data_IF_853995940871
#
_entry.id   IF_853995940871
#
_cell.length_a   1.000
_cell.length_b   1.000
_cell.length_c   1.000
_cell.angle_alpha   90.00
_cell.angle_beta   90.00
_cell.angle_gamma   90.00
#
_symmetry.space_group_name_H-M   'P 1'
#
loop_
_entity.id
_entity.type
_entity.pdbx_description
1 polymer ?
#
# COMPACT_ATOMS: atom_id res chain seq x y z
N UNK A 1 -14.92 -7.82 0.93
CA UNK A 1 -13.83 -7.36 0.56
C UNK A 1 -12.69 -7.19 1.00
N UNK A 2 -11.32 -7.12 0.80
CA UNK A 2 -10.12 -7.07 1.89
C UNK A 2 -9.29 -5.69 1.38
N UNK A 3 -9.25 -5.03 1.89
CA UNK A 3 -8.06 -4.00 1.59
C UNK A 3 -7.04 -3.89 2.75
N UNK A 4 -5.85 -4.07 1.81
CA UNK A 4 -4.66 -3.84 2.38
C UNK A 4 -4.36 -1.72 1.97
N UNK A 5 -3.98 -1.27 3.13
CA UNK A 5 -3.70 0.14 3.12
C UNK A 5 -2.46 0.33 3.94
N UNK A 6 -1.90 1.41 3.01
CA UNK A 6 -0.28 1.78 3.58
C UNK A 6 -0.22 3.46 3.89
N UNK A 7 -0.04 4.10 4.79
CA UNK A 7 0.32 5.47 5.15
C UNK A 7 1.34 5.94 5.63
N UNK A 8 2.10 6.59 4.34
CA UNK A 8 3.45 7.03 4.46
C UNK A 8 3.19 8.57 5.42
N UNK A 9 4.43 8.82 6.55
CA UNK A 9 3.98 10.45 7.17
C UNK A 9 4.47 11.41 6.28
N UNK A 10 5.39 11.22 5.71
CA UNK A 10 5.79 11.73 4.14
C UNK A 10 5.58 11.78 2.94
N UNK A 11 5.70 12.64 2.15
CA UNK A 11 5.42 12.22 0.68
C UNK A 11 6.82 12.20 0.00
N UNK A 12 6.30 10.71 -0.26
CA UNK A 12 7.54 10.20 -1.28
C UNK A 12 7.87 10.81 -2.33
N UNK A 13 9.41 10.76 -2.58
CA UNK A 13 9.72 11.25 -4.43
C UNK A 13 8.84 10.94 -5.19
N UNK A 14 8.32 11.49 -6.33
CA UNK A 14 7.93 10.68 -7.41
C UNK A 14 8.25 9.79 -7.97
N UNK A 15 9.59 10.40 -8.08
CA UNK A 15 10.08 9.29 -9.81
C UNK A 15 10.48 7.93 -8.49
N UNK A 16 10.56 8.14 -7.88
CA UNK A 16 11.34 6.70 -6.40
C UNK A 16 10.16 5.70 -6.33
N UNK A 17 8.84 6.89 -5.83
CA UNK A 17 7.36 5.49 -5.46
C UNK A 17 7.11 5.00 -7.33
N UNK A 18 6.92 5.58 -8.39
CA UNK A 18 6.49 4.97 -9.27
C UNK A 18 7.20 3.91 -9.61
N UNK A 19 8.74 3.44 -9.42
CA UNK A 19 9.47 2.47 -9.05
C UNK A 19 8.75 1.41 -7.98
N UNK A 20 8.65 2.06 -7.28
CA UNK A 20 7.73 1.33 -6.18
C UNK A 20 6.42 0.47 -6.64
N UNK A 21 5.73 1.45 -6.98
CA UNK A 21 4.34 1.38 -7.95
C UNK A 21 4.20 0.17 -9.01
N UNK A 22 5.37 0.19 -9.31
CA UNK A 22 5.44 -1.45 -10.25
C UNK A 22 5.31 -2.72 -9.36
N UNK A 23 6.17 -2.57 -8.70
CA UNK A 23 6.79 -3.64 -7.86
C UNK A 23 4.72 -4.02 -7.33
N UNK A 24 3.91 -3.22 -6.78
CA UNK A 24 2.87 -2.67 -6.00
C UNK A 24 1.99 -4.12 -6.99
N UNK A 25 1.98 -3.45 -8.52
CA UNK A 25 1.23 -3.87 -9.29
C UNK A 25 1.23 -5.32 -9.86
N UNK A 26 2.54 -5.75 -9.54
CA UNK A 26 3.05 -7.10 -9.83
C UNK A 26 2.11 -8.01 -8.70
N UNK A 27 1.54 -7.84 -8.07
CA UNK A 27 1.01 -8.38 -6.90
C UNK A 27 -0.41 -8.99 -7.83
N UNK A 28 -0.83 -10.53 -7.80
CA UNK A 28 -1.91 -10.72 -8.83
C UNK A 28 -3.06 -11.03 -7.44
N UNK A 29 -4.26 -10.88 -8.28
CA UNK A 29 -5.45 -10.91 -7.21
C UNK A 29 -6.29 -10.02 -6.56
N UNK A 30 -5.52 -8.45 -6.80
CA UNK A 30 -6.34 -7.21 -6.13
C UNK A 30 -5.82 -5.83 -7.27
N UNK A 31 -6.03 -4.83 -7.10
CA UNK A 31 -6.24 -3.64 -7.55
C UNK A 31 -5.45 -2.64 -6.41
N UNK A 32 -3.85 -2.29 -6.99
CA UNK A 32 -3.78 -1.23 -6.18
C UNK A 32 -3.38 -0.07 -6.67
N UNK A 33 -3.72 1.07 -5.85
CA UNK A 33 -3.59 2.82 -6.13
C UNK A 33 -3.13 2.80 -5.41
N UNK A 34 -2.73 4.17 -5.64
CA UNK A 34 -1.80 4.99 -4.45
C UNK A 34 -2.38 6.70 -4.84
N UNK A 35 -1.64 7.52 -4.02
CA UNK A 35 -2.27 9.20 -4.04
C UNK A 35 -1.86 9.90 -2.84
N UNK A 36 -1.96 11.30 -3.34
CA UNK A 36 -1.48 12.26 -1.68
C UNK A 36 -2.83 12.13 -1.08
N UNK A 37 -2.61 12.28 0.63
CA UNK A 37 -3.59 12.75 1.57
C UNK A 37 -3.88 14.70 1.29
N UNK A 38 -4.76 14.98 1.54
CA UNK A 38 -4.41 16.36 0.95
C UNK A 38 -5.31 17.17 2.34
N UNK A 39 -6.00 16.37 3.18
CA UNK A 39 -6.52 16.89 4.53
C UNK A 39 -6.99 15.95 5.32
N UNK A 40 -7.33 16.60 5.79
CA UNK A 40 -8.01 15.77 7.37
C UNK A 40 -8.54 16.82 8.37
N UNK A 41 -10.08 16.43 8.67
CA UNK A 41 -10.91 17.25 9.75
C UNK A 41 -10.22 17.38 11.23
N UNK A 42 -9.19 16.18 11.36
CA UNK A 42 -9.20 15.77 12.76
C UNK A 42 -7.61 16.08 12.96
N UNK A 43 -6.59 16.92 12.09
CA UNK A 43 -5.58 16.89 12.20
C UNK A 43 -4.72 16.27 11.16
N UNK A 44 -3.94 16.02 9.72
CA UNK A 44 -3.33 15.39 9.14
C UNK A 44 -1.95 14.66 9.83
N UNK A 45 -1.90 13.52 10.20
CA UNK A 45 -0.78 12.96 10.33
C UNK A 45 0.38 12.05 9.48
N UNK A 46 -0.99 11.70 7.87
CA UNK A 46 -0.37 11.23 6.51
C UNK A 46 -0.43 11.93 5.58
N UNK A 47 0.77 12.07 4.89
CA UNK A 47 0.92 12.70 3.85
C UNK A 47 0.61 11.90 2.39
N UNK A 48 0.57 10.69 2.46
CA UNK A 48 0.65 9.66 1.24
C UNK A 48 0.06 8.43 1.44
N UNK A 49 -1.21 7.81 0.69
CA UNK A 49 -1.23 6.08 0.95
C UNK A 49 -1.23 5.62 -0.15
N UNK A 50 -1.34 4.33 -0.23
CA UNK A 50 -1.20 3.18 -0.81
C UNK A 50 -2.60 2.04 -1.08
N UNK A 51 -2.95 1.65 -1.51
CA UNK A 51 -3.76 0.41 -1.41
C UNK A 51 -4.15 -0.71 -2.31
N UNK A 52 -4.58 -1.88 -1.72
CA UNK A 52 -4.94 -3.04 -2.83
C UNK A 52 -6.17 -3.38 -1.99
N UNK A 53 -7.37 -4.08 -2.91
CA UNK A 53 -8.57 -4.28 -2.93
C UNK A 53 -8.08 -5.65 -3.05
N UNK A 54 -8.50 -6.30 -2.46
CA UNK A 54 -8.78 -8.09 -3.13
C UNK A 54 -10.62 -8.48 -2.98
N UNK A 55 -11.22 -9.25 -3.60
CA UNK A 55 -12.13 -9.48 -3.83
C UNK A 55 -12.85 -10.13 -2.17
N UNK A 56 -11.67 -11.02 -1.94
CA UNK A 56 -12.12 -11.86 -0.89
C UNK A 56 -11.04 -12.43 0.06
N UNK A 57 -11.32 -12.79 0.97
CA UNK A 57 -9.83 -13.30 1.93
C UNK A 57 -8.95 -14.24 1.22
N UNK A 58 -9.78 -14.92 0.35
CA UNK A 58 -8.92 -16.31 -0.16
C UNK A 58 -7.51 -15.15 -1.07
N UNK A 59 -7.95 -14.58 -1.63
CA UNK A 59 -7.43 -13.69 -2.98
C UNK A 59 -6.49 -13.11 -1.76
N UNK A 60 -6.66 -12.52 -0.85
CA UNK A 60 -5.78 -11.92 0.16
C UNK A 60 -4.76 -12.59 0.72
N UNK A 61 -4.72 -14.06 1.02
CA UNK A 61 -4.24 -14.61 1.71
C UNK A 61 -3.40 -15.41 0.48
N UNK A 62 -3.81 -15.85 -0.69
CA UNK A 62 -3.12 -16.28 -2.03
C UNK A 62 -2.03 -15.10 -2.05
N UNK A 63 -2.23 -13.54 -2.03
CA UNK A 63 -1.47 -12.82 -2.75
C UNK A 63 -0.45 -12.74 -1.92
N UNK A 64 -0.81 -12.34 0.00
CA UNK A 64 0.20 -12.55 0.88
C UNK A 64 0.88 -13.40 1.05
N UNK A 65 0.94 -14.26 0.14
CA UNK A 65 2.05 -15.71 0.96
C UNK A 65 2.92 -15.39 -0.66
N UNK A 66 2.80 -14.56 -1.87
CA UNK A 66 3.81 -14.43 -2.46
C UNK A 66 5.28 -13.75 -2.18
N UNK A 67 6.62 -14.07 -3.32
CA UNK A 67 7.65 -13.07 -3.49
C UNK A 67 7.38 -11.99 -3.38
N UNK A 68 6.33 -11.76 -4.42
CA UNK A 68 5.79 -10.17 -5.15
C UNK A 68 5.43 -9.11 -3.76
N UNK A 69 4.37 -9.70 -3.22
CA UNK A 69 4.00 -9.35 -2.04
C UNK A 69 4.98 -8.51 -0.86
N UNK A 70 5.59 -9.82 -0.69
CA UNK A 70 6.90 -9.78 0.28
C UNK A 70 7.99 -8.89 -0.44
N UNK A 71 8.28 -8.56 -1.61
CA UNK A 71 9.46 -7.77 -2.03
C UNK A 71 8.50 -6.41 -2.13
N UNK A 72 7.73 -6.13 -2.31
CA UNK A 72 6.99 -4.83 -1.94
C UNK A 72 7.10 -4.17 -0.23
N UNK A 73 7.22 -4.98 0.58
CA UNK A 73 7.48 -4.47 1.71
C UNK A 73 8.81 -3.93 2.17
N UNK A 74 9.79 -4.82 1.47
CA UNK A 74 11.15 -4.90 1.41
C UNK A 74 11.57 -3.53 0.81
N UNK A 75 10.79 -3.23 -0.30
CA UNK A 75 11.20 -1.64 -0.63
C UNK A 75 10.79 -0.65 -0.42
N UNK A 76 9.17 -0.95 0.13
CA UNK A 76 8.78 0.39 1.76
C UNK A 76 9.81 0.42 2.20
N UNK A 77 10.32 -0.71 2.84
CA UNK A 77 11.93 0.05 4.08
C UNK A 77 12.61 0.07 3.70
N UNK A 78 12.54 0.29 2.44
CA UNK A 78 14.57 0.48 1.49
C UNK A 78 13.97 2.22 1.33
N UNK A 79 12.94 2.31 0.93
CA UNK A 79 12.17 4.32 0.98
C UNK A 79 12.95 5.55 2.33
N UNK A 80 12.97 4.46 3.35
CA UNK A 80 13.62 4.91 4.74
C UNK A 80 12.13 6.09 5.07
N UNK A 81 11.09 6.20 4.58
CA UNK A 81 10.05 6.84 4.74
C UNK A 81 9.11 5.94 5.89
N UNK A 82 9.01 6.50 7.05
CA UNK A 82 7.55 5.90 8.09
C UNK A 82 6.71 5.63 7.60
N UNK A 83 6.41 4.16 7.36
CA UNK A 83 5.17 3.89 7.16
C UNK A 83 4.55 2.77 8.00
N UNK A 84 2.51 2.79 7.80
CA UNK A 84 1.96 1.82 8.79
C UNK A 84 0.88 1.27 7.88
N UNK A 85 1.20 0.03 7.72
CA UNK A 85 -0.07 -1.01 7.24
C UNK A 85 -0.90 -1.59 8.24
N UNK A 86 -1.94 -1.43 7.35
CA UNK A 86 -3.32 -2.19 7.86
C UNK A 86 -4.44 -2.93 6.89
N UNK A 87 -4.61 -4.09 7.52
CA UNK A 87 -5.34 -4.85 6.88
C UNK A 87 -6.71 -4.58 7.29
N UNK A 88 -7.69 -4.45 6.37
CA UNK A 88 -9.53 -4.29 6.91
C UNK A 88 -10.45 -4.81 6.03
N UNK A 89 -11.15 -5.90 6.72
CA UNK A 89 -12.22 -6.58 5.96
C UNK A 89 -13.48 -5.15 5.69
N UNK A 90 -13.88 -4.92 4.36
CA UNK A 90 -14.72 -3.51 3.98
C UNK A 90 -16.14 -4.53 4.00
N UNK A 91 -17.05 -4.46 4.86
CA UNK A 91 -18.28 -4.72 4.59
C UNK A 91 -19.18 -4.28 3.70
#
# INVERSE_FOLDING_TARGET
MIKVFVLYEQEPDPELYEEHAELCRRVQGGTFRHGKVFGSPTGQKYAYYAEWDFPDMEAFKAAASTEEFAATGKDAAAMGIPFHVHFAAVE
#
